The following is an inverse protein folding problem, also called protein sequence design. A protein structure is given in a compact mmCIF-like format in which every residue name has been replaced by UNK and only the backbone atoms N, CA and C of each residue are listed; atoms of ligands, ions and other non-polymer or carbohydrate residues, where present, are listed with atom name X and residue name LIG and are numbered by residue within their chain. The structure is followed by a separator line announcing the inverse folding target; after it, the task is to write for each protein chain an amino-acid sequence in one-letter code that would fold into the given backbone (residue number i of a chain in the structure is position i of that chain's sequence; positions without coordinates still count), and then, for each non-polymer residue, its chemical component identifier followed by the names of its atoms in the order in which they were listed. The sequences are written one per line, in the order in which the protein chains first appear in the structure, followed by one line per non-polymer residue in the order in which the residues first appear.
data_IF_684867793327
#
_entry.id   IF_684867793327
#
_cell.length_a   1.000
_cell.length_b   1.000
_cell.length_c   1.000
_cell.angle_alpha   90.00
_cell.angle_beta   90.00
_cell.angle_gamma   90.00
#
_symmetry.space_group_name_H-M   'P 1'
#
loop_
_entity.id
_entity.type
_entity.pdbx_description
1 polymer ?
#
# COMPACT_ATOMS: atom_id res chain seq x y z
N UNK A 1 9.17 -4.31 -21.77
CA UNK A 1 7.57 -4.01 -21.35
C UNK A 1 7.35 -4.84 -20.17
N UNK A 2 7.09 -4.05 -18.78
CA UNK A 2 6.46 -5.09 -17.71
C UNK A 2 5.43 -4.65 -17.31
N UNK A 3 4.91 -5.65 -16.07
CA UNK A 3 3.49 -5.39 -15.39
C UNK A 3 3.51 -5.05 -14.44
N UNK A 4 2.75 -3.29 -13.83
CA UNK A 4 2.79 -3.27 -12.48
C UNK A 4 1.50 -3.42 -12.11
N UNK A 5 1.54 -4.01 -10.88
CA UNK A 5 0.42 -4.02 -9.86
C UNK A 5 0.34 -2.95 -9.13
N UNK A 6 -0.74 -1.71 -8.97
CA UNK A 6 -0.37 -1.06 -7.98
C UNK A 6 -1.71 -1.50 -6.67
N UNK A 7 -0.89 -1.57 -5.45
CA UNK A 7 -2.01 -2.01 -4.10
C UNK A 7 -1.87 -0.48 -3.66
N UNK A 8 -3.09 0.14 -3.60
CA UNK A 8 -3.36 1.49 -2.55
C UNK A 8 -3.57 1.18 -1.00
N UNK A 9 -3.36 2.07 -0.22
CA UNK A 9 -3.09 2.15 0.74
C UNK A 9 -4.74 2.46 1.86
N UNK A 10 -4.99 2.04 3.09
CA UNK A 10 -6.10 2.14 3.44
C UNK A 10 -6.95 2.90 3.36
N UNK A 11 -8.47 3.10 3.24
CA UNK A 11 -9.21 4.21 3.36
C UNK A 11 -9.40 4.40 1.86
N UNK A 12 -8.33 3.69 1.10
CA UNK A 12 -8.25 4.73 -0.55
C UNK A 12 -8.91 3.23 -1.76
N UNK A 13 -8.95 3.86 -2.55
CA UNK A 13 -9.27 2.65 -3.59
C UNK A 13 -8.17 2.75 -4.56
N UNK A 14 -8.63 2.34 -5.81
CA UNK A 14 -7.27 1.99 -6.97
C UNK A 14 -7.50 3.72 -7.63
N UNK A 15 -8.80 4.51 -7.75
CA UNK A 15 -8.54 5.65 -8.07
C UNK A 15 -7.33 6.88 -7.43
N UNK A 16 -6.66 6.54 -6.09
CA UNK A 16 -5.55 7.01 -5.75
C UNK A 16 -4.50 6.85 -7.32
N UNK A 17 -4.31 6.48 -8.27
CA UNK A 17 -3.09 5.75 -9.22
C UNK A 17 -3.32 6.73 -10.59
N UNK A 18 -4.33 7.85 -10.31
CA UNK A 18 -4.98 8.19 -11.67
C UNK A 18 -3.59 9.05 -12.19
N UNK A 19 -2.82 9.76 -11.60
CA UNK A 19 -1.64 9.94 -12.29
C UNK A 19 -0.48 9.44 -12.23
N UNK A 20 -0.11 8.44 -11.50
CA UNK A 20 0.84 7.07 -11.49
C UNK A 20 0.87 6.23 -12.66
N UNK A 21 -0.18 6.16 -13.04
CA UNK A 21 -0.55 4.51 -13.94
C UNK A 21 -0.06 5.53 -15.18
N UNK A 22 -1.02 6.22 -15.49
CA UNK A 22 -0.89 6.76 -17.25
C UNK A 22 0.44 7.28 -17.45
N UNK A 23 1.81 7.27 -16.62
CA UNK A 23 3.25 7.64 -16.68
C UNK A 23 3.86 6.37 -16.53
N UNK A 24 3.07 5.39 -15.81
CA UNK A 24 3.83 3.94 -16.37
C UNK A 24 3.47 3.79 -17.66
N UNK A 25 2.38 4.03 -18.00
CA UNK A 25 1.82 3.47 -19.34
C UNK A 25 2.37 3.89 -20.57
N UNK A 26 2.58 6.02 -20.15
CA UNK A 26 3.53 6.19 -21.18
C UNK A 26 5.17 5.75 -21.61
N UNK A 27 5.29 4.75 -20.55
CA UNK A 27 6.72 4.37 -20.33
C UNK A 27 6.40 3.19 -21.58
N UNK A 28 5.66 2.73 -21.75
CA UNK A 28 5.31 1.29 -22.40
C UNK A 28 4.92 0.05 -21.27
N UNK A 29 4.49 0.48 -20.12
CA UNK A 29 4.37 -0.83 -19.57
C UNK A 29 2.96 -0.84 -18.80
N UNK A 30 2.36 -2.39 -19.02
CA UNK A 30 1.05 -2.72 -18.45
C UNK A 30 0.91 -2.05 -16.71
N UNK A 31 -0.51 -1.21 -16.73
CA UNK A 31 -0.91 -2.02 -15.21
C UNK A 31 -1.85 -2.17 -14.82
N UNK A 32 -2.11 -2.48 -13.75
CA UNK A 32 -3.58 -2.97 -12.93
C UNK A 32 -3.66 -2.12 -12.02
N UNK A 33 -4.36 -1.55 -11.76
CA UNK A 33 -4.55 -0.68 -10.37
C UNK A 33 -5.54 -1.52 -9.28
N UNK A 34 -5.09 -2.07 -8.17
CA UNK A 34 -5.84 -3.02 -7.60
C UNK A 34 -6.94 -2.59 -7.16
N UNK A 35 -8.05 -2.88 -7.36
CA UNK A 35 -9.90 -2.69 -6.67
C UNK A 35 -9.72 -3.58 -5.67
N UNK A 36 -9.92 -3.59 -4.47
CA UNK A 36 -9.90 -4.54 -2.94
C UNK A 36 -11.24 -4.44 -2.96
N UNK A 37 -11.52 -5.71 -2.68
CA UNK A 37 -13.25 -5.62 -1.88
C UNK A 37 -13.73 -5.32 -0.63
N UNK A 38 -14.70 -5.05 -0.31
CA UNK A 38 -15.43 -4.26 0.99
C UNK A 38 -14.90 -2.75 1.15
N UNK A 39 -14.56 -2.38 -0.14
CA UNK A 39 -15.10 -0.22 -0.97
C UNK A 39 -15.13 -0.57 -2.33
N UNK A 40 -15.68 1.02 -2.88
CA UNK A 40 -15.83 1.52 -4.08
C UNK A 40 -16.74 0.34 -4.57
N UNK A 41 -16.23 0.07 -5.71
CA UNK A 41 -17.38 -1.02 -7.06
C UNK A 41 -17.08 -2.30 -6.39
N UNK A 42 -16.62 -2.71 -5.52
CA UNK A 42 -16.61 -3.94 -4.85
C UNK A 42 -17.39 -4.47 -3.43
N UNK A 43 -18.25 -3.56 -3.22
CA UNK A 43 -19.05 -4.08 -2.03
C UNK A 43 -18.97 -5.59 -1.73
N UNK A 44 -18.22 -5.34 -0.46
CA UNK A 44 -18.54 -6.69 0.27
C UNK A 44 -18.79 -6.14 1.87
N UNK A 45 -19.49 -7.58 3.06
CA UNK A 45 -19.32 -7.15 4.38
C UNK A 45 -18.40 -7.24 4.79
N UNK A 46 -17.55 -5.69 5.33
CA UNK A 46 -16.42 -6.05 5.94
C UNK A 46 -15.51 -6.77 7.15
N UNK A 47 -16.71 -7.37 7.73
CA UNK A 47 -16.15 -8.69 8.70
C UNK A 47 -16.26 -10.03 7.46
N UNK A 48 -16.26 -9.82 6.35
CA UNK A 48 -15.91 -11.14 5.37
C UNK A 48 -14.65 -11.35 4.90
N UNK A 49 -14.14 -9.53 4.50
CA UNK A 49 -12.94 -9.24 3.67
C UNK A 49 -11.62 -9.62 4.83
N UNK A 50 -10.45 -10.75 3.99
CA UNK A 50 -9.34 -11.06 4.54
C UNK A 50 -8.32 -10.82 3.39
N UNK A 51 -6.89 -11.43 4.28
CA UNK A 51 -6.02 -11.07 3.10
C UNK A 51 -5.93 -12.18 1.76
N UNK A 52 -6.66 -13.60 2.04
CA UNK A 52 -7.14 -14.64 1.54
C UNK A 52 -8.30 -13.99 -0.10
N UNK A 53 -9.14 -13.17 0.88
CA UNK A 53 -10.08 -12.58 -0.27
C UNK A 53 -9.43 -11.44 -0.81
N UNK A 54 -8.17 -10.85 -0.45
CA UNK A 54 -7.58 -9.39 -1.63
C UNK A 54 -6.68 -10.28 -2.45
N UNK A 55 -6.03 -11.35 -2.09
CA UNK A 55 -5.18 -12.08 -2.64
C UNK A 55 -5.86 -12.45 -4.00
N UNK A 56 -7.23 -12.99 -3.98
CA UNK A 56 -7.86 -13.61 -5.04
C UNK A 56 -8.52 -12.37 -5.98
N UNK A 57 -9.19 -11.30 -5.32
CA UNK A 57 -9.75 -10.36 -5.78
C UNK A 57 -8.32 -9.70 -6.86
N UNK A 58 -7.53 -9.46 -5.85
CA UNK A 58 -6.12 -9.23 -7.24
C UNK A 58 -5.82 -9.74 -8.23
N UNK A 59 -5.44 -10.92 -7.94
CA UNK A 59 -5.10 -11.90 -8.68
C UNK A 59 -6.19 -12.53 -9.92
N UNK A 60 -7.34 -12.11 -10.15
CA UNK A 60 -8.49 -12.21 -11.10
C UNK A 60 -8.60 -10.57 -12.04
N UNK A 61 -7.31 -9.51 -11.60
CA UNK A 61 -7.08 -8.50 -12.21
C UNK A 61 -6.24 -8.41 -12.94
N UNK A 62 -5.40 -9.48 -12.73
CA UNK A 62 -3.90 -9.35 -13.37
C UNK A 62 -4.10 -10.75 -14.30
N UNK A 63 -3.40 -10.80 -15.53
CA UNK A 63 -3.88 -11.55 -16.59
C UNK A 63 -3.14 -13.09 -16.35
N UNK A 64 -3.36 -14.05 -15.83
CA UNK A 64 -3.21 -15.49 -15.18
C UNK A 64 -1.27 -15.44 -15.47
N UNK A 65 -1.16 -15.38 -16.71
CA UNK A 65 -0.02 -15.75 -17.14
C UNK A 65 1.13 -14.73 -17.47
N UNK A 66 0.99 -13.34 -16.31
CA UNK A 66 2.05 -12.11 -16.51
C UNK A 66 2.67 -12.44 -15.60
N UNK A 67 3.63 -12.51 -15.04
CA UNK A 67 4.40 -12.02 -13.83
C UNK A 67 4.47 -10.09 -14.00
N UNK A 68 4.74 -9.58 -12.86
CA UNK A 68 4.39 -8.12 -12.59
C UNK A 68 4.88 -7.44 -11.02
N UNK A 69 5.71 -6.35 -11.36
CA UNK A 69 6.14 -5.84 -10.31
C UNK A 69 4.99 -5.40 -9.45
N UNK A 70 4.74 -5.70 -8.14
CA UNK A 70 3.92 -4.79 -7.31
C UNK A 70 4.23 -3.61 -6.55
N UNK A 71 3.30 -2.93 -6.99
CA UNK A 71 3.90 -1.40 -5.79
C UNK A 71 3.05 -1.19 -4.80
N UNK A 72 3.25 -1.57 -3.76
CA UNK A 72 2.00 -1.27 -2.94
C UNK A 72 2.84 -0.22 -1.25
N UNK A 73 0.92 0.43 -0.97
CA UNK A 73 1.21 1.65 -0.64
C UNK A 73 1.20 1.37 1.16
N UNK A 74 1.68 2.13 1.99
CA UNK A 74 0.62 2.24 3.68
C UNK A 74 0.17 0.44 3.79
N UNK A 75 -0.64 0.50 4.76
CA UNK A 75 -1.15 -0.57 5.16
C UNK A 75 -0.87 -2.03 3.99
N UNK A 76 -1.61 -2.10 3.29
CA UNK A 76 -1.04 -3.42 1.77
C UNK A 76 -0.03 -3.55 1.40
N UNK A 77 0.85 -3.20 2.24
CA UNK A 77 2.29 -3.66 2.16
C UNK A 77 2.15 -5.08 2.72
N UNK A 78 1.20 -5.61 3.83
CA UNK A 78 0.79 -6.80 4.29
C UNK A 78 0.21 -7.59 3.29
N UNK A 79 -0.71 -7.23 1.86
CA UNK A 79 -0.80 -7.76 1.50
C UNK A 79 -0.24 -8.19 -0.34
N UNK A 80 0.49 -7.23 -0.29
CA UNK A 80 2.16 -7.51 -0.96
C UNK A 80 3.15 -8.77 -0.81
N UNK A 81 3.23 -8.90 0.48
CA UNK A 81 3.91 -9.55 1.27
C UNK A 81 3.25 -10.53 1.18
N UNK A 82 2.09 -10.94 1.21
CA UNK A 82 0.98 -12.22 1.14
C UNK A 82 0.75 -12.76 -0.19
N UNK A 83 0.71 -11.89 -1.09
CA UNK A 83 0.56 -12.13 -3.03
C UNK A 83 2.11 -12.75 -3.33
N UNK A 84 3.51 -12.35 -2.70
CA UNK A 84 4.73 -13.05 -3.11
C UNK A 84 5.03 -14.10 -2.23
N UNK A 85 4.09 -14.27 -0.72
CA UNK A 85 4.36 -15.83 -0.03
C UNK A 85 2.88 -16.55 -1.15
N UNK A 86 1.93 -16.15 -2.00
CA UNK A 86 0.76 -16.81 -2.70
C UNK A 86 1.07 -17.22 -3.88
N UNK A 87 2.07 -16.46 -4.71
CA UNK A 87 2.30 -16.71 -6.00
C UNK A 87 3.74 -15.92 -6.59
N UNK A 88 4.78 -16.48 -5.39
CA UNK A 88 6.54 -16.31 -5.73
C UNK A 88 6.80 -16.30 -6.85
N UNK A 89 6.38 -16.88 -7.89
CA UNK A 89 6.66 -17.18 -9.38
C UNK A 89 6.24 -16.52 -10.27
N UNK A 90 5.05 -15.69 -10.02
CA UNK A 90 4.65 -14.64 -10.63
C UNK A 90 5.03 -13.30 -10.04
N UNK A 91 5.51 -12.66 -8.93
CA UNK A 91 6.08 -12.21 -8.41
C UNK A 91 7.10 -11.50 -8.99
N UNK A 92 7.70 -10.58 -9.53
CA UNK A 92 9.09 -10.41 -10.11
C UNK A 92 9.66 -9.64 -9.37
N UNK A 93 8.73 -8.65 -8.99
CA UNK A 93 9.26 -7.88 -7.25
C UNK A 93 8.14 -7.36 -6.26
N UNK A 94 8.75 -6.50 -4.98
CA UNK A 94 7.55 -5.81 -3.89
C UNK A 94 8.62 -4.75 -4.06
N UNK A 95 7.82 -3.85 -4.39
CA UNK A 95 8.56 -2.00 -4.06
C UNK A 95 7.29 -1.79 -2.97
N UNK A 96 7.77 -1.42 -1.68
CA UNK A 96 6.83 -0.95 -0.46
C UNK A 96 7.37 0.51 -0.82
N UNK A 97 5.88 0.98 -0.75
CA UNK A 97 5.83 2.61 -0.82
C UNK A 97 5.50 3.19 0.34
N UNK A 98 6.43 3.54 1.11
CA UNK A 98 5.71 4.32 2.71
C UNK A 98 4.67 3.02 3.61
N UNK A 99 5.16 1.67 2.98
CA UNK A 99 4.18 0.55 3.57
C UNK A 99 4.58 -0.46 4.50
N UNK A 100 3.68 -1.21 5.47
CA UNK A 100 4.18 -2.02 5.98
C UNK A 100 4.59 -3.55 5.59
N UNK A 101 5.80 -3.07 5.58
CA UNK A 101 7.09 -4.17 5.60
C UNK A 101 7.11 -5.42 6.61
N UNK A 102 6.22 -6.01 6.88
CA UNK A 102 6.78 -6.70 8.35
C UNK A 102 7.18 -7.62 8.20
N UNK A 103 7.52 -8.07 9.78
CA UNK A 103 8.53 -9.52 10.08
C UNK A 103 7.22 -10.68 9.67
N UNK A 104 7.58 -11.98 9.28
CA UNK A 104 6.77 -13.41 9.92
C UNK A 104 6.02 -12.89 11.07
N UNK A 105 5.08 -13.51 11.24
CA UNK A 105 3.93 -13.83 12.43
C UNK A 105 3.64 -12.14 12.96
N UNK A 106 3.78 -10.87 12.56
CA UNK A 106 3.36 -9.88 12.66
C UNK A 106 1.98 -9.60 12.08
N UNK A 107 1.67 -8.16 12.82
CA UNK A 107 0.23 -7.17 11.84
C UNK A 107 0.41 -6.29 12.08
N UNK A 108 -0.26 -5.56 10.92
CA UNK A 108 0.07 -4.07 10.83
C UNK A 108 -0.23 -3.45 11.90
N UNK A 109 -1.72 -3.61 13.03
CA UNK A 109 -2.63 -3.18 13.72
C UNK A 109 -1.36 -2.70 15.39
N UNK A 110 -0.19 -4.12 14.94
CA UNK A 110 0.43 -3.31 16.20
C UNK A 110 1.60 -2.47 16.13
N UNK A 111 2.50 -2.41 14.49
CA UNK A 111 2.88 -1.54 14.40
C UNK A 111 2.12 -0.35 13.97
N UNK A 112 1.34 -0.29 13.78
CA UNK A 112 0.49 1.05 13.78
C UNK A 112 0.41 2.13 14.78
N UNK A 113 -0.01 1.32 16.38
CA UNK A 113 -0.53 1.51 17.23
C UNK A 113 1.27 1.87 17.80
N UNK A 114 2.44 1.63 17.55
CA UNK A 114 3.98 1.54 18.22
C UNK A 114 3.75 2.97 17.52
N UNK A 115 3.64 3.32 16.64
CA UNK A 115 3.89 4.85 15.99
C UNK A 115 3.11 5.64 16.48
N UNK A 116 3.31 6.10 17.92
CA UNK A 116 3.26 7.08 18.74
C UNK A 116 3.03 8.53 18.12
N UNK A 117 3.78 8.81 17.06
CA UNK A 117 3.55 10.44 16.57
C UNK A 117 3.01 10.36 15.46
N UNK A 118 2.01 9.31 15.04
CA UNK A 118 1.10 9.22 13.76
C UNK A 118 0.02 10.48 13.30
N UNK A 119 0.00 10.97 12.79
CA UNK A 119 -0.69 11.84 12.55
C UNK A 119 -1.93 11.49 12.40
N UNK A 120 -2.02 10.04 12.01
CA UNK A 120 -3.60 9.62 11.96
C UNK A 120 -4.63 8.99 13.22
N UNK A 121 -3.56 8.70 13.79
CA UNK A 121 -3.74 8.41 15.80
C UNK A 121 -5.14 8.90 16.36
N UNK A 122 -5.55 10.20 16.22
CA UNK A 122 -6.12 10.86 16.71
C UNK A 122 -7.47 10.77 15.84
N UNK A 123 -7.49 10.60 14.78
CA UNK A 123 -8.65 10.52 13.83
C UNK A 123 -9.41 9.47 12.91
N UNK A 124 -8.87 7.59 13.95
CA UNK A 124 -9.58 6.57 13.82
C UNK A 124 -10.33 6.05 14.85
N UNK A 125 -12.06 6.13 13.87
CA UNK A 125 -12.84 5.63 14.84
C UNK A 125 -12.51 3.54 14.48
N UNK A 126 -12.98 3.24 15.40
CA UNK A 126 -13.06 1.46 15.45
C UNK A 126 -14.37 0.84 15.76
N UNK A 127 -14.90 0.22 14.79
CA UNK A 127 -15.71 -0.72 15.12
C UNK A 127 -15.73 -2.08 15.07
N UNK A 128 -15.27 -2.31 16.24
CA UNK A 128 -15.06 -4.11 16.41
C UNK A 128 -15.93 -5.07 16.30
N UNK A 129 -17.35 -4.58 16.59
CA UNK A 129 -18.22 -5.49 15.97
C UNK A 129 -18.84 -5.57 14.68
N UNK A 130 -18.53 -4.61 13.38
CA UNK A 130 -19.06 -4.86 11.82
C UNK A 130 -17.36 -4.84 11.71
N UNK A 131 -16.44 -4.91 12.45
CA UNK A 131 -14.84 -5.13 11.71
C UNK A 131 -14.27 -4.28 10.26
N UNK A 132 -14.66 -2.65 11.04
CA UNK A 132 -14.11 -1.87 10.13
C UNK A 132 -13.73 -0.63 11.05
N UNK A 133 -12.07 0.07 10.54
CA UNK A 133 -12.10 1.08 10.81
C UNK A 133 -12.42 2.47 9.56
N UNK A 134 -12.09 3.31 10.47
CA UNK A 134 -12.85 5.00 9.41
C UNK A 134 -11.98 5.83 9.99
N UNK A 135 -11.34 6.48 9.01
CA UNK A 135 -10.49 7.74 9.14
C UNK A 135 -11.22 8.97 9.10
N UNK A 136 -11.15 9.65 10.46
CA UNK A 136 -12.13 11.17 10.18
C UNK A 136 -11.71 11.97 9.40
N UNK A 137 -12.86 12.80 8.48
CA UNK A 137 -12.67 14.12 7.37
C UNK A 137 -11.31 14.96 8.04
N UNK A 138 -11.34 15.35 9.15
CA UNK A 138 -10.58 16.83 9.97
C UNK A 138 -9.22 15.92 9.85
N UNK A 139 -9.14 14.66 9.79
CA UNK A 139 -7.38 14.60 9.87
C UNK A 139 -6.56 14.46 8.65
N UNK A 140 -7.50 14.30 7.37
CA UNK A 140 -7.46 13.98 5.96
C UNK A 140 -5.92 14.64 5.44
N UNK A 141 -6.47 15.96 5.15
CA UNK A 141 -5.59 17.23 5.15
C UNK A 141 -3.77 17.16 5.51
N UNK A 142 -4.06 17.16 6.61
CA UNK A 142 -2.36 16.89 8.24
C UNK A 142 -1.85 15.70 7.65
N UNK A 143 -2.92 14.59 7.95
CA UNK A 143 -1.96 13.16 8.09
C UNK A 143 -1.58 12.52 6.19
N UNK A 144 -2.60 13.02 5.37
CA UNK A 144 -2.35 11.92 4.26
C UNK A 144 -1.82 12.88 3.01
N UNK A 145 -2.24 14.20 3.34
CA UNK A 145 -2.36 15.22 2.08
C UNK A 145 -1.58 16.52 2.02
N UNK A 146 -1.03 17.17 3.28
CA UNK A 146 -0.25 18.10 3.56
C UNK A 146 0.43 19.02 2.39
N UNK A 147 1.12 18.42 1.67
CA UNK A 147 1.97 18.64 0.56
C UNK A 147 1.48 18.57 -1.37
N UNK A 148 0.06 18.13 -0.75
CA UNK A 148 -0.91 17.37 -2.27
C UNK A 148 -1.77 19.06 -2.19
N UNK A 149 -1.96 18.86 -4.02
CA UNK A 149 -2.81 20.11 -4.70
C UNK A 149 -4.26 19.91 -3.78
N UNK A 150 -5.04 21.20 -3.92
CA UNK A 150 -5.99 21.21 -3.29
C UNK A 150 -6.96 20.22 -3.69
N UNK A 151 -7.15 19.83 -5.25
CA UNK A 151 -8.39 19.19 -5.82
C UNK A 151 -8.11 17.88 -5.40
N UNK A 152 -6.86 17.03 -5.24
CA UNK A 152 -6.59 15.75 -4.62
C UNK A 152 -6.92 15.28 -4.00
N UNK A 153 -6.30 16.40 -2.59
CA UNK A 153 -7.34 16.27 -1.00
C UNK A 153 -8.82 16.37 -1.33
N UNK A 154 -9.34 17.18 -1.67
CA UNK A 154 -10.69 16.94 -1.94
C UNK A 154 -11.39 16.00 -2.69
N UNK A 155 -10.66 15.10 -3.63
CA UNK A 155 -11.21 13.75 -4.15
C UNK A 155 -11.20 13.07 -2.75
N UNK A 156 -9.84 12.73 -2.19
CA UNK A 156 -9.80 12.30 -1.26
C UNK A 156 -11.21 12.52 -0.18
N UNK A 157 -11.45 14.14 0.21
CA UNK A 157 -12.85 14.01 1.62
C UNK A 157 -14.14 13.22 0.80
N UNK A 158 -14.07 13.03 -0.68
CA UNK A 158 -15.11 12.56 -1.31
C UNK A 158 -15.19 10.93 -1.19
N UNK A 159 -13.63 10.53 -1.52
CA UNK A 159 -13.77 9.33 -2.17
C UNK A 159 -13.12 8.10 -0.72
N UNK A 160 -12.62 8.82 -0.32
CA UNK A 160 -12.19 7.60 1.39
C UNK A 160 -13.59 6.69 1.76
N UNK A 161 -13.45 5.91 2.29
CA UNK A 161 -14.26 4.51 2.74
C UNK A 161 -13.76 3.88 3.58
N UNK A 162 -14.94 3.23 4.43
CA UNK A 162 -14.50 2.37 5.48
C UNK A 162 -14.07 1.30 5.38
N UNK A 163 -12.67 0.96 6.03
CA UNK A 163 -11.73 0.14 5.52
C UNK A 163 -12.32 -1.20 6.54
N UNK A 164 -12.18 -2.35 5.74
CA UNK A 164 -12.09 -3.76 6.67
C UNK A 164 -10.53 -3.84 7.76
N UNK A 165 -11.03 -3.97 9.18
CA UNK A 165 -9.96 -4.22 10.06
C UNK A 165 -9.45 -5.38 10.23
N UNK A 166 -10.31 -6.49 9.22
CA UNK A 166 -9.35 -8.19 9.75
C UNK A 166 -8.24 -7.85 8.98
N UNK A 167 -7.69 -7.54 8.04
CA UNK A 167 -6.54 -7.91 7.35
C UNK A 167 -5.13 -7.31 8.30
N UNK A 168 -5.61 -5.91 9.08
CA UNK A 168 -4.69 -5.03 10.06
C UNK A 168 -4.45 -6.23 11.04
N UNK A 169 -5.38 -6.72 11.40
CA UNK A 169 -5.33 -7.80 13.00
C UNK A 169 -4.67 -9.03 12.28
N UNK A 170 -4.35 -9.91 11.09
CA UNK A 170 -4.26 -10.68 10.69
C UNK A 170 -2.52 -11.13 10.90
N UNK A 171 -2.21 -11.97 11.70
CA UNK A 171 -0.67 -12.30 11.54
C UNK A 171 -0.10 -12.92 10.36
N UNK A 172 0.85 -12.28 9.48
CA UNK A 172 1.29 -12.84 8.32
C UNK A 172 2.06 -13.84 8.64
N UNK A 173 1.62 -14.79 7.85
CA UNK A 173 2.36 -16.29 7.21
C UNK A 173 3.00 -16.24 6.14
N UNK A 174 4.52 -16.01 6.43
CA UNK A 174 5.64 -15.65 5.28
C UNK A 174 6.60 -16.94 5.39
N UNK A 175 7.32 -17.30 4.19
CA UNK A 175 8.33 -18.16 5.07
C UNK A 175 9.20 -17.52 3.89
N UNK A 176 10.81 -18.23 4.26
CA UNK A 176 12.00 -17.73 3.32
C UNK A 176 11.59 -18.29 1.66
N UNK A 177 11.18 -19.55 2.03
CA UNK A 177 11.21 -20.11 0.68
C UNK A 177 9.97 -19.85 -0.26
N UNK A 178 9.16 -18.35 0.14
CA UNK A 178 8.12 -18.20 -0.56
C UNK A 178 8.62 -17.03 -0.58
N UNK A 179 7.75 -15.89 0.00
CA UNK A 179 8.12 -14.72 0.18
C UNK A 179 9.77 -13.73 0.63
N UNK A 180 10.28 -14.51 1.28
CA UNK A 180 11.85 -14.31 0.94
C UNK A 180 12.72 -14.11 -0.22
N UNK A 181 12.21 -15.26 -0.87
CA UNK A 181 12.85 -15.14 -2.63
C UNK A 181 12.59 -14.51 -3.54
N UNK A 182 11.62 -13.42 -2.64
CA UNK A 182 10.96 -12.47 -3.97
C UNK A 182 11.87 -11.06 -3.46
N UNK A 183 12.92 -10.82 -4.85
CA UNK A 183 13.18 -9.08 -4.50
C UNK A 183 12.56 -8.24 -4.29
N UNK A 184 13.16 -7.34 -3.32
CA UNK A 184 12.42 -6.22 -2.24
C UNK A 184 13.01 -4.84 -2.44
N UNK A 185 12.16 -3.91 -2.48
CA UNK A 185 12.95 -2.53 -2.53
C UNK A 185 11.93 -1.66 -1.40
N UNK A 186 12.20 -0.74 -1.15
CA UNK A 186 11.39 0.50 -0.41
C UNK A 186 11.50 1.69 -1.18
N UNK A 187 10.60 2.74 -1.09
CA UNK A 187 10.86 4.17 -1.31
C UNK A 187 10.19 4.47 0.37
N UNK A 188 10.48 5.21 0.87
CA UNK A 188 10.70 5.75 2.01
C UNK A 188 10.41 7.55 1.89
N UNK A 189 9.02 7.80 2.57
CA UNK A 189 8.46 9.17 2.37
C UNK A 189 9.05 9.73 3.06
N UNK A 190 10.28 11.33 3.02
CA UNK A 190 10.64 11.42 4.06
C UNK A 190 9.80 12.76 5.12
N UNK A 191 8.53 12.87 4.33
CA UNK A 191 7.78 13.94 5.16
C UNK A 191 6.92 13.25 5.68
N UNK A 192 6.58 12.11 5.79
CA UNK A 192 5.26 11.57 5.58
C UNK A 192 4.81 11.08 7.56
N UNK A 193 3.58 11.99 7.69
CA UNK A 193 2.77 11.61 8.83
C UNK A 193 2.18 10.93 9.16
N UNK A 194 1.31 9.53 8.30
CA UNK A 194 0.90 8.95 8.69
C UNK A 194 1.59 7.76 8.99
N UNK A 195 2.40 7.04 8.20
CA UNK A 195 3.64 5.97 8.72
C UNK A 195 5.23 7.11 8.63
N UNK A 196 4.98 7.12 9.82
CA UNK A 196 5.93 8.36 9.93
C UNK A 196 7.90 8.14 10.09
N UNK A 197 8.58 8.29 9.51
CA UNK A 197 10.23 8.26 8.80
C UNK A 197 10.34 7.10 10.21
N UNK A 198 10.13 7.93 11.02
CA UNK A 198 10.61 6.73 12.36
C UNK A 198 10.18 5.11 12.57
N UNK A 199 9.11 5.39 12.37
CA UNK A 199 8.19 4.27 11.47
C UNK A 199 8.57 2.88 10.51
N UNK A 200 9.08 3.80 9.71
CA UNK A 200 9.34 3.08 8.54
C UNK A 200 11.06 2.97 8.22
N UNK A 201 11.92 3.48 9.40
CA UNK A 201 13.12 2.82 9.22
C UNK A 201 13.00 1.92 9.77
N UNK A 202 12.56 2.12 11.06
CA UNK A 202 11.90 0.42 12.12
C UNK A 202 11.73 -0.73 11.33
N UNK A 203 10.40 -0.45 10.02
CA UNK A 203 10.20 -1.94 9.36
C UNK A 203 10.96 -1.72 8.32
N UNK A 204 12.21 -0.99 7.93
CA UNK A 204 13.46 -1.19 6.77
C UNK A 204 14.32 -2.32 7.91
N UNK A 205 14.03 -1.40 9.33
CA UNK A 205 15.38 -2.58 9.86
C UNK A 205 14.84 -3.72 10.42
N UNK A 206 13.81 -3.89 10.32
CA UNK A 206 13.59 -5.38 10.85
C UNK A 206 13.22 -6.33 9.43
N UNK A 207 13.10 -5.94 8.65
CA UNK A 207 12.63 -6.43 7.30
C UNK A 207 13.62 -5.89 6.36
N UNK A 208 15.15 -6.24 6.16
CA UNK A 208 16.19 -5.68 4.78
C UNK A 208 15.48 -5.86 3.62
N UNK A 209 16.12 -5.01 2.99
CA UNK A 209 15.60 -4.94 1.39
C UNK A 209 17.09 -4.84 0.37
N UNK A 210 16.97 -5.06 -0.51
CA UNK A 210 17.96 -4.53 -1.54
C UNK A 210 18.09 -3.11 -1.51
N UNK A 211 17.21 -2.58 -1.61
CA UNK A 211 17.50 -0.98 -2.26
C UNK A 211 16.47 -0.15 -1.31
N UNK A 212 16.82 0.77 -0.90
CA UNK A 212 15.73 1.91 -0.32
C UNK A 212 16.13 3.60 -1.10
N UNK A 213 14.91 3.85 -1.72
CA UNK A 213 14.87 5.26 -2.07
C UNK A 213 13.87 5.75 -1.55
N UNK A 214 14.54 7.56 -1.19
CA UNK A 214 13.84 8.29 -0.55
C UNK A 214 13.21 9.73 -1.51
N UNK A 215 12.04 10.01 -0.82
CA UNK A 215 11.32 10.51 -2.34
C UNK A 215 10.60 11.75 -0.27
N UNK A 216 11.19 12.99 -0.66
CA UNK A 216 10.30 14.03 -0.45
C UNK A 216 9.00 14.52 -0.49
N UNK A 217 8.78 13.48 0.03
CA UNK A 217 7.01 13.84 0.28
C UNK A 217 5.87 13.46 1.20
N UNK A 218 4.89 13.91 1.82
CA UNK A 218 3.72 13.10 2.21
C UNK A 218 3.31 11.85 2.05
N UNK A 219 2.26 11.19 2.90
CA UNK A 219 2.17 10.22 2.33
C UNK A 219 1.48 9.34 1.10
N UNK A 220 0.96 10.64 0.42
CA UNK A 220 0.12 10.57 -0.69
C UNK A 220 1.05 10.94 -2.07
N UNK A 221 2.50 10.39 -1.82
CA UNK A 221 3.55 10.86 -2.99
C UNK A 221 2.92 10.56 -4.32
N UNK A 222 1.89 9.86 -4.57
CA UNK A 222 1.08 9.28 -5.73
C UNK A 222 0.39 10.58 -6.74
N UNK A 223 -0.10 12.07 -5.59
CA UNK A 223 -0.23 12.89 -6.12
C UNK A 223 0.40 14.27 -5.87
N UNK A 224 1.32 14.33 -4.93
CA UNK A 224 1.98 15.11 -4.80
C UNK A 224 3.63 15.42 -5.50
N UNK A 225 3.90 13.88 -6.02
CA UNK A 225 4.96 14.24 -6.84
C UNK A 225 5.33 12.39 -7.61
N UNK A 226 4.14 12.39 -8.56
CA UNK A 226 3.40 11.62 -9.26
C UNK A 226 5.22 11.21 -10.43
N UNK A 227 5.68 12.20 -10.99
CA UNK A 227 6.60 11.45 -11.84
C UNK A 227 7.96 11.26 -10.78
N UNK A 228 8.38 12.07 -10.14
CA UNK A 228 9.43 11.25 -9.02
C UNK A 228 9.13 9.96 -8.64
N UNK A 229 8.00 9.83 -8.58
CA UNK A 229 7.22 8.27 -7.90
C UNK A 229 7.48 7.70 -9.37
N UNK A 230 7.11 7.73 -10.22
CA UNK A 230 7.09 6.88 -11.04
C UNK A 230 9.01 6.83 -11.94
N UNK A 231 9.67 7.68 -11.44
CA UNK A 231 11.13 7.60 -12.38
C UNK A 231 11.77 6.40 -10.71
N UNK A 232 11.20 6.43 -10.04
CA UNK A 232 11.73 6.05 -8.41
C UNK A 232 11.46 4.32 -8.66
N UNK A 233 10.24 4.27 -9.07
CA UNK A 233 10.07 2.46 -9.46
C UNK A 233 10.53 2.15 -10.34
N UNK A 234 10.63 3.02 -11.43
CA UNK A 234 11.38 2.33 -12.58
C UNK A 234 12.72 2.04 -12.36
N UNK A 235 13.31 3.02 -11.62
CA UNK A 235 14.57 2.59 -11.58
C UNK A 235 14.91 1.05 -10.50
N UNK A 236 13.81 1.20 -9.24
CA UNK A 236 13.69 0.34 -8.57
C UNK A 236 13.62 -1.25 -8.77
N UNK A 237 12.81 -1.32 -10.29
CA UNK A 237 12.41 -2.18 -11.35
C UNK A 237 13.59 -2.89 -11.80
N UNK A 238 14.47 -2.23 -12.44
CA UNK A 238 15.22 -1.98 -13.46
C UNK A 238 16.53 -2.89 -12.65
N UNK A 239 16.49 -2.73 -11.18
CA UNK A 239 17.32 -3.46 -10.52
C UNK A 239 17.32 -4.87 -10.38
#
# INVERSE_FOLDING_TARGET
MSHYLLIHGSWHGAWVWYKTAPLLQAEGHAVTCAELPGRGRHPAAPAFVGLKDMIRAVLKQVPPNVRFTTVAHSRYGILASALAEAVPDRVERTIYLASYMLPPGDRAADWFRSDRKSALLPGIEVNRLALWDWLQPHVYRDALYHDCPIEDWMLGRIMLCREPARPAITRLKLTEANYGRVPRAYIRLTEDRAVTPALQDRIIAATPVDRVEDIAASHSVYFSKPEELVRTILKLSAS
#
